data_IF_371043199424
#
_entry.id   IF_371043199424
#
_cell.length_a   1.000
_cell.length_b   1.000
_cell.length_c   1.000
_cell.angle_alpha   90.00
_cell.angle_beta   90.00
_cell.angle_gamma   90.00
#
_symmetry.space_group_name_H-M   'P 1'
#
loop_
_entity.id
_entity.type
_entity.pdbx_description
1 polymer ?
#
# COMPACT_ATOMS: atom_id res chain seq x y z
N UNK A 1 -8.67 20.79 -28.67
CA UNK A 1 -7.99 21.74 -27.51
C UNK A 1 -6.69 22.33 -28.58
N UNK A 2 -6.41 23.05 -28.35
CA UNK A 2 -5.17 23.86 -28.90
C UNK A 2 -4.11 23.13 -29.04
N UNK A 3 -3.28 22.78 -30.01
CA UNK A 3 -2.67 22.07 -31.01
C UNK A 3 -1.60 22.52 -29.58
N UNK A 4 -0.84 22.98 -29.32
CA UNK A 4 0.33 23.55 -28.79
C UNK A 4 0.33 23.03 -26.96
N UNK A 5 -1.27 23.13 -25.97
CA UNK A 5 -1.35 22.47 -24.96
C UNK A 5 -1.03 20.98 -25.21
N UNK A 6 -1.98 20.61 -26.32
CA UNK A 6 -1.45 18.63 -26.56
C UNK A 6 -0.04 18.63 -26.51
N UNK A 7 1.00 19.17 -27.58
CA UNK A 7 2.16 19.10 -27.43
C UNK A 7 2.76 19.23 -26.37
N UNK A 8 2.55 20.27 -25.47
CA UNK A 8 2.78 20.32 -24.24
C UNK A 8 2.45 19.04 -23.03
N UNK A 9 1.80 18.73 -22.89
CA UNK A 9 1.46 17.60 -22.59
C UNK A 9 1.89 16.12 -23.26
N UNK A 10 2.03 16.16 -24.42
CA UNK A 10 3.10 15.27 -24.72
C UNK A 10 4.73 15.23 -24.62
N UNK A 11 5.22 16.50 -24.11
CA UNK A 11 6.44 16.47 -24.08
C UNK A 11 6.77 16.36 -22.55
N UNK A 12 5.96 17.10 -21.56
CA UNK A 12 5.71 16.85 -20.24
C UNK A 12 6.07 15.16 -20.00
N UNK A 13 5.16 14.70 -20.73
CA UNK A 13 4.93 13.22 -20.05
C UNK A 13 5.90 12.25 -20.80
N UNK A 14 6.52 12.31 -22.00
CA UNK A 14 8.02 11.86 -22.41
C UNK A 14 9.22 12.46 -22.00
N UNK A 15 9.84 13.60 -21.31
CA UNK A 15 10.92 14.08 -20.56
C UNK A 15 10.54 13.62 -19.38
N UNK A 16 9.74 13.59 -18.41
CA UNK A 16 9.65 13.74 -16.79
C UNK A 16 8.45 12.28 -16.39
N UNK A 17 7.78 12.06 -16.86
CA UNK A 17 6.21 11.07 -16.71
C UNK A 17 6.17 9.95 -16.96
N UNK A 18 7.11 9.73 -17.96
CA UNK A 18 7.42 7.94 -18.65
C UNK A 18 7.17 7.15 -17.92
N UNK A 19 6.20 6.40 -18.03
CA UNK A 19 5.72 5.06 -17.19
C UNK A 19 4.95 5.15 -15.77
N UNK A 20 4.22 6.23 -15.98
CA UNK A 20 3.44 6.62 -15.40
C UNK A 20 1.84 6.69 -16.14
N UNK A 21 0.80 5.76 -15.06
CA UNK A 21 -0.05 5.72 -15.46
C UNK A 21 -1.16 6.73 -16.12
N UNK A 22 -2.11 7.16 -17.03
CA UNK A 22 -2.60 8.25 -17.53
C UNK A 22 -3.02 8.73 -16.07
N UNK A 23 -4.16 8.26 -15.19
CA UNK A 23 -4.58 8.97 -14.29
C UNK A 23 -3.81 9.47 -13.19
N UNK A 24 -2.73 8.61 -12.69
CA UNK A 24 -2.10 9.32 -11.92
C UNK A 24 -0.98 10.42 -12.49
N UNK A 25 -0.53 10.36 -13.74
CA UNK A 25 -0.12 11.71 -14.40
C UNK A 25 -1.14 13.10 -14.70
N UNK A 26 -2.35 12.67 -14.91
CA UNK A 26 -3.03 13.91 -14.61
C UNK A 26 -3.32 14.41 -13.36
N UNK A 27 -3.43 13.53 -12.31
CA UNK A 27 -3.23 14.08 -10.67
C UNK A 27 -2.26 15.19 -10.90
N UNK A 28 -0.62 14.58 -10.67
CA UNK A 28 0.60 15.33 -10.62
C UNK A 28 0.57 16.55 -11.49
N UNK A 29 0.15 16.35 -12.86
CA UNK A 29 0.18 17.20 -13.68
C UNK A 29 -1.17 18.78 -14.00
N UNK A 30 -1.81 18.00 -12.71
CA UNK A 30 -2.92 19.58 -12.67
C UNK A 30 -1.92 19.87 -10.71
N UNK A 31 -1.48 18.98 -10.14
CA UNK A 31 -1.04 19.81 -8.87
C UNK A 31 0.04 20.60 -9.17
N UNK A 32 1.01 19.92 -10.03
CA UNK A 32 2.38 20.96 -10.55
C UNK A 32 2.83 21.34 -11.08
N UNK A 33 1.91 21.26 -12.43
CA UNK A 33 1.90 22.20 -14.01
C UNK A 33 0.79 22.70 -13.88
N UNK A 34 -0.58 22.85 -13.35
CA UNK A 34 -1.46 23.64 -13.31
C UNK A 34 -2.57 23.53 -14.79
N UNK A 35 -2.04 21.83 -15.29
CA UNK A 35 -2.67 21.15 -16.46
C UNK A 35 -4.32 20.94 -15.74
N UNK A 36 -5.40 21.78 -17.00
CA UNK A 36 -6.94 21.71 -16.26
C UNK A 36 -7.52 20.45 -17.31
N UNK A 37 -6.75 20.07 -18.24
CA UNK A 37 -7.48 19.19 -19.14
C UNK A 37 -8.11 17.60 -18.36
N UNK A 38 -9.40 17.33 -19.74
CA UNK A 38 -9.87 16.34 -18.73
C UNK A 38 -9.06 14.78 -19.18
N UNK A 39 -9.00 14.22 -18.23
CA UNK A 39 -8.51 12.94 -18.00
C UNK A 39 -9.02 11.58 -19.57
N UNK A 40 -9.97 12.03 -20.21
CA UNK A 40 -10.46 11.71 -21.36
C UNK A 40 -9.17 12.18 -22.67
N UNK A 41 -9.25 13.91 -22.99
CA UNK A 41 -8.23 14.31 -23.83
C UNK A 41 -6.80 13.51 -23.48
N UNK A 42 -6.78 13.68 -22.35
CA UNK A 42 -5.67 13.74 -21.82
C UNK A 42 -4.34 12.06 -22.33
N UNK A 43 -5.82 10.80 -22.30
CA UNK A 43 -5.41 9.44 -22.59
C UNK A 43 -5.78 9.57 -24.05
N UNK A 44 -6.40 10.34 -24.39
CA UNK A 44 -6.64 9.86 -26.21
C UNK A 44 -4.96 10.62 -27.03
N UNK A 45 -4.49 11.46 -26.36
CA UNK A 45 -3.50 12.47 -26.92
C UNK A 45 -2.33 11.30 -26.42
N UNK A 46 -2.26 10.60 -25.09
CA UNK A 46 -0.88 9.93 -24.91
C UNK A 46 -1.55 8.69 -26.17
N UNK A 47 -2.25 8.08 -25.96
CA UNK A 47 -2.64 6.75 -26.79
C UNK A 47 -2.33 6.97 -28.36
N UNK A 48 -2.84 8.17 -29.07
CA UNK A 48 -2.43 8.48 -30.01
C UNK A 48 -1.39 8.50 -30.88
N UNK A 49 -0.70 9.03 -29.41
CA UNK A 49 1.23 9.42 -30.15
C UNK A 49 1.87 8.01 -29.35
N UNK A 50 1.53 6.79 -29.34
CA UNK A 50 2.19 5.62 -28.85
C UNK A 50 2.70 5.56 -26.99
N UNK A 51 2.11 6.34 -26.63
CA UNK A 51 3.04 6.59 -25.18
C UNK A 51 2.24 5.68 -24.17
N UNK A 52 1.30 5.86 -24.00
CA UNK A 52 0.65 4.55 -23.48
C UNK A 52 -0.53 3.64 -24.13
N UNK A 53 -0.33 2.10 -24.02
CA UNK A 53 -0.97 1.22 -24.62
C UNK A 53 -2.34 1.03 -24.33
N UNK A 54 -3.61 0.84 -24.92
CA UNK A 54 -5.17 0.84 -24.54
C UNK A 54 -4.66 -0.32 -23.95
N UNK A 55 -5.58 -0.51 -22.70
CA UNK A 55 -5.64 -1.73 -21.87
C UNK A 55 -6.61 -2.06 -22.31
N UNK A 56 -6.48 -3.66 -22.35
CA UNK A 56 -7.78 -4.73 -22.48
C UNK A 56 -8.56 -4.69 -21.62
N UNK A 57 -10.20 -4.98 -21.96
CA UNK A 57 -10.59 -5.35 -20.95
C UNK A 57 -10.61 -6.37 -20.14
N UNK A 58 -11.23 -5.92 -19.13
CA UNK A 58 -10.64 -6.81 -17.70
C UNK A 58 -11.85 -8.16 -17.83
N UNK A 59 -11.53 -9.52 -17.49
CA UNK A 59 -12.27 -10.39 -17.55
C UNK A 59 -13.01 -10.16 -16.63
N UNK A 60 -14.44 -11.44 -16.73
CA UNK A 60 -15.55 -11.05 -15.04
C UNK A 60 -15.15 -10.96 -14.20
N UNK A 61 -16.26 -9.84 -13.36
CA UNK A 61 -15.83 -9.67 -12.34
C UNK A 61 -15.45 -10.71 -11.01
N UNK A 62 -15.01 -10.69 -10.16
CA UNK A 62 -14.91 -11.77 -8.91
C UNK A 62 -16.09 -11.00 -8.18
N UNK A 63 -16.48 -11.80 -7.23
CA UNK A 63 -17.12 -11.31 -6.07
C UNK A 63 -16.59 -10.96 -5.18
N UNK A 64 -16.85 -9.68 -4.28
CA UNK A 64 -16.01 -8.85 -3.78
C UNK A 64 -16.66 -9.41 -2.20
N UNK A 65 -15.72 -9.13 -1.73
CA UNK A 65 -16.23 -9.20 0.31
C UNK A 65 -16.22 -8.01 0.32
N UNK A 66 -17.61 -7.88 1.08
CA UNK A 66 -17.61 -6.30 1.54
C UNK A 66 -16.79 -5.50 2.96
N UNK A 67 -16.51 -4.38 2.50
CA UNK A 67 -15.67 -4.08 3.90
C UNK A 67 -15.87 -4.53 5.43
N UNK A 68 -15.26 -4.69 6.31
CA UNK A 68 -15.76 -4.01 7.75
C UNK A 68 -16.47 -2.48 7.75
N UNK A 69 -17.15 -2.56 9.19
CA UNK A 69 -17.70 -1.71 8.67
C UNK A 69 -17.11 0.32 9.71
N UNK A 70 -16.19 -0.21 10.38
CA UNK A 70 -15.79 0.64 11.44
C UNK A 70 -14.35 0.49 10.93
N UNK A 71 -13.63 1.78 11.06
CA UNK A 71 -12.87 2.14 11.04
C UNK A 71 -11.59 1.66 12.01
N UNK A 72 -10.85 0.75 12.17
CA UNK A 72 -9.87 0.12 12.95
C UNK A 72 -10.47 -1.59 13.31
N UNK A 73 -11.85 -2.04 13.01
CA UNK A 73 -11.92 -2.86 12.91
C UNK A 73 -11.33 -3.90 12.70
N UNK A 74 -10.36 -4.19 11.25
CA UNK A 74 -9.63 -4.88 10.69
C UNK A 74 -8.44 -4.07 9.80
N UNK A 75 -7.05 -4.89 10.27
CA UNK A 75 -6.22 -4.20 9.56
C UNK A 75 -5.58 -5.27 8.93
N UNK A 76 -4.56 -4.82 7.62
CA UNK A 76 -4.29 -5.60 6.62
C UNK A 76 -2.68 -5.16 6.83
N UNK A 77 -1.39 -6.23 7.67
CA UNK A 77 -0.28 -6.24 7.04
C UNK A 77 0.00 -7.38 6.03
N UNK A 78 0.62 -6.71 5.06
CA UNK A 78 1.45 -7.30 3.91
C UNK A 78 2.59 -6.64 3.31
N UNK A 79 3.81 -7.59 2.88
CA UNK A 79 5.22 -7.15 2.39
C UNK A 79 4.62 -7.41 1.28
N UNK A 80 5.53 -6.99 0.39
CA UNK A 80 5.74 -6.57 -1.05
C UNK A 80 6.79 -6.61 -1.56
N UNK A 81 7.60 -7.15 -2.06
CA UNK A 81 9.06 -7.31 -2.44
C UNK A 81 9.27 -6.92 -4.17
N UNK A 82 9.34 -5.82 -4.47
CA UNK A 82 9.91 -4.87 -5.94
C UNK A 82 10.32 -4.43 -6.23
N UNK A 83 11.43 -3.69 -7.12
CA UNK A 83 12.32 -2.83 -7.76
C UNK A 83 11.82 -1.33 -7.00
N UNK A 84 10.96 -1.33 -5.57
CA UNK A 84 10.99 0.05 -5.51
C UNK A 84 11.44 1.52 -5.71
N UNK A 85 12.55 1.31 -6.14
CA UNK A 85 13.85 2.19 -6.52
C UNK A 85 14.27 1.81 -7.79
N UNK A 86 13.74 2.70 -8.78
CA UNK A 86 13.82 2.62 -10.27
C UNK A 86 15.27 3.28 -10.81
N UNK A 87 15.87 4.00 -9.71
CA UNK A 87 16.93 4.03 -9.78
C UNK A 87 18.39 3.79 -9.57
N UNK A 88 17.95 2.24 -9.01
CA UNK A 88 18.96 1.70 -8.68
C UNK A 88 18.84 -0.03 -8.99
N UNK A 89 18.66 -0.06 -10.00
CA UNK A 89 18.69 -1.12 -10.74
C UNK A 89 19.11 -2.18 -10.25
N UNK A 90 18.67 -3.48 -10.99
CA UNK A 90 19.19 -4.91 -9.90
C UNK A 90 18.75 -4.86 -8.41
N UNK A 91 18.03 -4.16 -7.59
CA UNK A 91 18.12 -4.25 -6.20
C UNK A 91 16.51 -4.26 -5.92
N UNK A 92 16.55 -5.52 -5.59
CA UNK A 92 15.33 -5.41 -4.90
C UNK A 92 15.07 -5.33 -3.21
N UNK A 93 13.75 -4.32 -3.03
CA UNK A 93 13.12 -3.99 -1.71
C UNK A 93 12.29 -4.84 -1.14
N UNK A 94 11.79 -4.78 0.15
CA UNK A 94 10.76 -5.48 0.59
C UNK A 94 9.82 -4.00 1.03
N UNK A 95 8.67 -3.79 1.15
CA UNK A 95 7.82 -2.72 1.75
C UNK A 95 6.95 -3.57 2.15
N UNK A 96 6.69 -3.32 3.69
CA UNK A 96 5.76 -3.52 4.62
C UNK A 96 4.75 -2.37 4.42
N UNK A 97 3.55 -2.97 4.34
CA UNK A 97 2.30 -2.21 4.73
C UNK A 97 1.12 -2.83 5.61
N UNK A 98 0.76 -1.43 6.01
CA UNK A 98 -0.47 -1.72 6.95
C UNK A 98 -1.98 -0.80 6.44
N UNK A 99 -3.22 -1.46 6.63
CA UNK A 99 -4.05 -0.90 5.36
C UNK A 99 -4.96 -1.21 6.49
N UNK A 100 -6.02 -0.35 6.61
CA UNK A 100 -7.49 -0.07 6.95
C UNK A 100 -8.26 -1.28 6.19
N UNK A 101 -9.35 -2.07 6.36
CA UNK A 101 -10.28 -2.58 5.82
C UNK A 101 -11.13 -1.81 5.31
N UNK A 102 -11.76 -1.19 6.39
CA UNK A 102 -13.14 -0.05 6.08
C UNK A 102 -12.75 1.10 5.28
N UNK A 103 -11.90 1.68 5.23
CA UNK A 103 -11.55 2.80 4.73
C UNK A 103 -10.57 3.26 3.83
N UNK A 104 -9.96 1.74 3.43
CA UNK A 104 -8.92 1.90 2.37
C UNK A 104 -7.29 2.80 3.02
N UNK A 105 -7.41 3.45 3.95
CA UNK A 105 -5.75 3.98 4.30
C UNK A 105 -5.23 3.36 4.60
N UNK A 106 -3.84 3.66 3.80
CA UNK A 106 -2.87 3.57 4.46
C UNK A 106 -2.26 3.84 5.58
N UNK A 107 -1.95 2.91 6.92
CA UNK A 107 -1.53 3.20 8.18
C UNK A 107 0.13 3.55 8.27
N UNK A 108 0.44 2.42 7.59
CA UNK A 108 1.85 2.47 7.69
C UNK A 108 2.41 1.62 6.46
N UNK A 109 3.59 2.63 5.80
CA UNK A 109 4.34 1.74 4.35
C UNK A 109 6.06 2.15 4.73
N UNK A 110 6.73 0.65 4.45
CA UNK A 110 8.25 1.52 4.56
C UNK A 110 8.72 0.25 4.02
N UNK A 111 9.76 0.83 3.67
CA UNK A 111 11.05 0.03 2.72
C UNK A 111 12.01 -0.79 3.60
N UNK A 112 11.86 -2.21 4.21
CA UNK A 112 12.90 -2.60 5.18
C UNK A 112 14.25 -3.20 4.53
N UNK A 113 15.04 -3.43 5.24
CA UNK A 113 15.92 -4.24 5.15
C UNK A 113 15.80 -5.23 5.19
N UNK A 114 16.54 -6.60 4.51
CA UNK A 114 16.61 -7.84 4.93
C UNK A 114 15.25 -8.77 4.40
N UNK A 115 14.27 -7.65 4.53
CA UNK A 115 12.93 -8.54 3.98
C UNK A 115 11.62 -8.09 5.37
N UNK A 116 11.01 -9.11 5.24
CA UNK A 116 9.94 -9.68 6.12
C UNK A 116 10.84 -10.24 7.47
N UNK A 117 11.08 -9.67 8.22
CA UNK A 117 11.65 -10.17 9.51
C UNK A 117 10.87 -9.46 10.89
N UNK A 118 10.81 -10.30 11.88
CA UNK A 118 10.05 -10.29 13.07
C UNK A 118 10.35 -9.15 13.68
N UNK A 119 11.81 -7.97 13.75
CA UNK A 119 11.83 -7.44 14.03
C UNK A 119 11.40 -6.58 13.08
N UNK A 120 11.51 -6.28 12.49
CA UNK A 120 10.71 -4.73 11.54
C UNK A 120 9.12 -5.25 11.30
N UNK A 121 8.47 -6.22 11.36
CA UNK A 121 6.89 -6.70 11.73
C UNK A 121 6.60 -6.22 13.12
N UNK A 122 7.43 -5.93 14.04
CA UNK A 122 7.43 -5.17 15.35
C UNK A 122 7.20 -4.33 15.60
N UNK A 123 8.25 -3.89 14.66
CA UNK A 123 8.49 -2.18 14.43
C UNK A 123 7.11 -1.42 13.54
N UNK A 124 6.96 -2.05 12.62
CA UNK A 124 5.59 -1.63 11.83
C UNK A 124 4.31 -1.61 12.84
N UNK A 125 3.95 -2.52 13.49
CA UNK A 125 2.86 -2.77 14.45
C UNK A 125 2.84 -1.60 15.53
N UNK A 126 4.33 -1.68 16.30
CA UNK A 126 4.07 -0.75 17.41
C UNK A 126 3.89 0.61 17.02
N UNK A 127 4.41 1.62 15.97
CA UNK A 127 3.93 2.41 15.20
C UNK A 127 2.54 2.87 14.86
N UNK A 128 1.75 2.04 14.51
CA UNK A 128 0.63 2.11 14.32
C UNK A 128 -0.56 1.88 15.34
N UNK A 129 0.45 0.74 16.53
CA UNK A 129 0.06 0.76 17.55
C UNK A 129 -0.21 2.54 18.35
N UNK A 130 0.96 2.46 18.42
CA UNK A 130 1.15 4.28 19.25
C UNK A 130 0.48 5.71 18.66
N UNK A 131 0.36 5.01 17.33
CA UNK A 131 -0.21 6.07 16.36
C UNK A 131 -2.05 6.00 16.32
N UNK A 132 -2.72 4.52 16.18
CA UNK A 132 -3.89 4.84 16.46
C UNK A 132 -4.39 4.07 17.19
N UNK A 133 -3.75 3.42 17.82
CA UNK A 133 -4.57 2.68 19.04
C UNK A 133 -4.19 0.99 18.78
N UNK A 134 -5.00 -0.17 19.68
CA UNK A 134 -5.19 -1.09 19.17
C UNK A 134 -6.24 -1.32 18.34
N UNK A 135 -5.98 -2.08 16.95
CA UNK A 135 -7.06 -2.55 16.32
C UNK A 135 -8.18 -4.06 16.87
N UNK A 136 -9.32 -3.77 16.22
CA UNK A 136 -9.59 -5.55 16.78
C UNK A 136 -9.67 -6.81 16.35
N UNK A 137 -8.90 -6.68 15.01
CA UNK A 137 -7.70 -7.20 14.69
C UNK A 137 -6.86 -7.32 13.49
N UNK A 138 -6.25 -7.87 13.21
CA UNK A 138 -5.13 -7.98 12.42
C UNK A 138 -5.41 -9.27 11.46
N UNK A 139 -4.95 -8.85 10.03
CA UNK A 139 -5.27 -9.99 9.20
C UNK A 139 -3.79 -9.98 8.52
N UNK A 140 -2.70 -11.17 8.52
CA UNK A 140 -1.53 -11.10 7.46
C UNK A 140 -2.01 -12.67 6.42
N UNK A 141 -0.69 -13.25 6.12
CA UNK A 141 -0.44 -14.06 5.21
C UNK A 141 -0.07 -14.99 6.28
N UNK A 142 0.01 -16.62 5.63
CA UNK A 142 1.21 -17.41 6.57
C UNK A 142 2.83 -17.23 6.64
N UNK A 143 3.17 -15.94 6.57
CA UNK A 143 4.53 -16.07 6.47
C UNK A 143 5.35 -16.55 8.04
N UNK A 144 6.43 -16.94 7.82
CA UNK A 144 7.33 -17.34 9.52
C UNK A 144 6.93 -16.85 10.27
N UNK A 145 7.02 -15.47 10.14
CA UNK A 145 6.77 -14.40 11.20
C UNK A 145 5.57 -14.39 11.93
N UNK A 146 4.58 -14.98 11.05
CA UNK A 146 2.82 -14.45 11.59
C UNK A 146 2.53 -16.25 12.43
N UNK A 147 2.93 -17.82 11.73
CA UNK A 147 2.49 -18.32 12.12
C UNK A 147 3.69 -19.27 11.65
N UNK A 148 3.83 -20.39 12.73
CA UNK A 148 4.41 -21.54 13.23
C UNK A 148 4.04 -22.90 12.28
N UNK A 149 4.75 -23.08 11.40
CA UNK A 149 4.47 -24.25 10.17
C UNK A 149 5.76 -25.27 10.47
N UNK A 150 5.29 -26.33 10.78
CA UNK A 150 6.39 -27.59 11.53
C UNK A 150 7.09 -27.86 9.97
N UNK A 151 6.35 -28.19 8.66
CA UNK A 151 6.86 -28.52 7.32
C UNK A 151 6.26 -27.61 6.47
N UNK A 152 7.07 -27.65 5.75
CA UNK A 152 6.37 -26.91 4.16
C UNK A 152 5.57 -27.26 3.55
N UNK A 153 3.96 -26.37 3.51
CA UNK A 153 2.55 -27.16 2.92
C UNK A 153 2.17 -27.68 4.22
N UNK A 154 2.36 -27.97 5.01
CA UNK A 154 1.79 -28.19 6.36
C UNK A 154 0.58 -27.32 6.94
N UNK A 155 -0.53 -27.42 7.59
CA UNK A 155 -1.25 -26.71 8.63
C UNK A 155 -0.66 -26.18 9.51
N UNK A 156 -1.11 -24.54 9.73
CA UNK A 156 -0.20 -24.33 10.71
C UNK A 156 -0.48 -24.70 11.93
N UNK A 157 0.95 -24.71 12.87
CA UNK A 157 0.90 -25.11 14.22
C UNK A 157 -0.10 -24.02 15.29
N UNK A 158 -0.33 -24.19 15.71
CA UNK A 158 -1.87 -22.78 16.34
C UNK A 158 -1.51 -22.80 17.88
N UNK A 159 -1.02 -23.73 17.77
CA UNK A 159 -0.26 -23.95 19.60
C UNK A 159 0.97 -23.28 20.29
N UNK A 160 1.75 -23.20 18.96
CA UNK A 160 3.11 -23.04 19.08
C UNK A 160 2.93 -21.13 18.30
N UNK A 161 2.56 -20.68 19.31
CA UNK A 161 2.81 -18.91 18.85
C UNK A 161 4.01 -18.49 18.46
N UNK A 162 4.13 -17.61 17.65
CA UNK A 162 5.47 -16.76 17.37
C UNK A 162 5.36 -15.57 18.25
N UNK A 163 6.54 -14.77 17.92
CA UNK A 163 6.78 -13.96 18.91
C UNK A 163 5.66 -12.53 18.26
N UNK A 164 5.44 -12.67 17.12
CA UNK A 164 4.32 -11.50 17.03
C UNK A 164 2.87 -12.14 16.95
N UNK A 165 2.73 -13.38 17.56
CA UNK A 165 1.42 -14.01 17.87
C UNK A 165 1.23 -13.94 19.35
N UNK A 166 2.28 -14.35 19.99
CA UNK A 166 1.91 -14.17 21.49
C UNK A 166 1.63 -12.53 21.93
N UNK A 167 2.29 -11.82 21.34
CA UNK A 167 2.07 -10.27 20.91
C UNK A 167 0.91 -9.60 20.70
N UNK A 168 -0.02 -10.44 19.97
CA UNK A 168 -0.98 -9.99 19.32
C UNK A 168 -1.95 -10.43 20.74
N UNK A 169 -1.80 -11.63 21.05
CA UNK A 169 -2.99 -12.44 21.87
C UNK A 169 -2.80 -11.21 23.54
N UNK A 170 -1.46 -10.91 24.14
CA UNK A 170 -1.45 -10.11 25.10
C UNK A 170 -1.93 -8.66 24.89
N UNK A 171 -2.06 -8.39 23.69
CA UNK A 171 -3.06 -6.81 22.93
C UNK A 171 -4.50 -7.20 23.15
N UNK A 172 -4.90 -8.58 22.80
CA UNK A 172 -6.17 -8.51 22.91
C UNK A 172 -6.64 -8.50 21.50
N UNK A 173 -5.78 -8.36 20.11
CA UNK A 173 -5.91 -8.90 18.69
C UNK A 173 -6.00 -9.63 18.35
N UNK A 174 -7.59 -10.13 17.98
CA UNK A 174 -7.55 -11.16 16.64
C UNK A 174 -6.49 -11.08 15.73
N UNK A 175 -5.75 -12.55 15.53
CA UNK A 175 -4.94 -12.79 14.24
C UNK A 175 -5.89 -13.19 13.70
N UNK A 176 -6.33 -13.16 12.18
CA UNK A 176 -6.27 -13.66 11.28
C UNK A 176 -5.84 -14.18 10.35
N UNK A 177 -5.47 -15.09 10.00
CA UNK A 177 -4.38 -15.68 8.66
C UNK A 177 -4.97 -16.48 7.58
N UNK A 178 -4.89 -15.42 6.38
CA UNK A 178 -5.32 -15.62 4.88
C UNK A 178 -4.99 -16.99 4.65
N UNK A 179 -5.83 -17.69 4.64
CA UNK A 179 -6.02 -19.41 3.68
C UNK A 179 -6.54 -18.98 2.19
N UNK A 180 -7.15 -17.78 2.04
CA UNK A 180 -7.24 -17.95 0.38
C UNK A 180 -6.80 -16.63 -0.65
N UNK A 181 -6.64 -17.28 -2.18
CA UNK A 181 -6.59 -15.59 -2.88
C UNK A 181 -7.27 -14.54 -2.43
N UNK A 182 -8.45 -15.27 -2.19
CA UNK A 182 -9.74 -14.09 -2.70
C UNK A 182 -9.69 -13.19 -1.36
N UNK A 183 -9.25 -13.88 -0.09
CA UNK A 183 -9.08 -13.19 1.20
C UNK A 183 -8.12 -12.15 0.97
N UNK A 184 -6.95 -12.27 0.23
CA UNK A 184 -5.87 -11.42 0.04
C UNK A 184 -6.03 -10.49 -0.95
N UNK A 185 -6.96 -10.24 -1.70
CA UNK A 185 -7.59 -9.77 -2.54
C UNK A 185 -7.81 -7.77 -2.49
N UNK A 186 -7.68 -7.48 -1.21
CA UNK A 186 -7.06 -5.51 -0.54
C UNK A 186 -6.05 -5.43 -0.56
N UNK A 187 -4.61 -6.42 -0.14
CA UNK A 187 -3.82 -5.69 0.41
C UNK A 187 -3.17 -6.35 -1.21
N UNK A 188 -3.40 -7.31 -1.93
CA UNK A 188 -3.03 -7.29 -3.98
C UNK A 188 -2.91 -5.90 -4.02
N UNK A 189 -4.51 -5.35 -4.16
CA UNK A 189 -4.75 -4.45 -4.61
C UNK A 189 -3.96 -2.77 -4.07
N UNK A 190 -4.29 -2.65 -2.98
CA UNK A 190 -2.93 -1.85 -2.05
C UNK A 190 -1.84 -1.62 -2.91
N UNK A 191 -0.94 -3.03 -2.90
CA UNK A 191 0.39 -2.73 -3.30
C UNK A 191 0.38 -2.56 -4.33
N UNK A 192 -0.89 -3.51 -5.53
CA UNK A 192 -0.48 -2.84 -7.03
C UNK A 192 -0.96 -1.73 -7.56
N UNK A 193 -1.93 -0.72 -6.45
CA UNK A 193 -1.69 0.69 -6.57
C UNK A 193 -0.32 1.39 -6.09
N UNK A 194 -0.02 0.79 -5.30
CA UNK A 194 1.52 1.47 -4.62
C UNK A 194 2.63 0.72 -5.29
N UNK A 195 2.45 0.05 -5.95
CA UNK A 195 3.64 -0.28 -7.03
C UNK A 195 3.54 0.48 -8.59
N UNK A 196 2.39 1.10 -8.99
CA UNK A 196 1.90 1.08 -10.06
C UNK A 196 2.27 2.63 -10.02
N UNK A 197 2.46 3.19 -8.79
CA UNK A 197 2.45 4.87 -8.33
C UNK A 197 3.67 5.51 -7.65
N UNK A 198 3.75 4.62 -6.92
CA UNK A 198 5.27 5.12 -5.69
C UNK A 198 6.86 4.99 -6.77
N UNK A 199 6.92 3.89 -7.40
CA UNK A 199 8.31 3.57 -7.91
C UNK A 199 8.50 4.49 -8.84
N UNK A 200 7.08 5.10 -9.74
CA UNK A 200 7.59 6.25 -10.49
C UNK A 200 7.72 7.80 -9.53
N UNK A 201 6.91 7.82 -8.49
CA UNK A 201 7.34 9.18 -7.97
C UNK A 201 8.70 9.45 -6.84
N UNK A 202 9.02 7.80 -6.64
CA UNK A 202 10.24 8.32 -6.20
C UNK A 202 11.66 8.66 -7.31
N UNK A 203 11.31 7.94 -8.34
CA UNK A 203 11.94 7.48 -9.44
C UNK A 203 12.15 9.29 -9.96
N UNK A 204 11.17 10.10 -9.80
CA UNK A 204 11.08 11.67 -10.71
C UNK A 204 11.76 12.68 -9.29
N UNK A 205 11.49 12.44 -8.14
CA UNK A 205 11.62 12.98 -7.15
C UNK A 205 13.40 12.52 -6.60
N UNK A 206 13.71 11.89 -7.65
CA UNK A 206 15.53 11.53 -7.88
C UNK A 206 15.64 10.40 -6.23
N UNK A 207 15.12 9.77 -5.77
CA UNK A 207 15.12 9.40 -4.83
C UNK A 207 16.02 7.79 -4.70
N UNK A 208 17.16 7.75 -4.12
CA UNK A 208 17.89 6.34 -4.74
C UNK A 208 17.90 5.83 -3.48
N UNK A 209 17.86 6.12 -1.89
CA UNK A 209 17.89 5.07 -0.72
C UNK A 209 16.99 4.94 -0.16
N UNK A 210 16.72 3.74 0.32
CA UNK A 210 15.58 3.43 1.60
C UNK A 210 15.19 4.52 2.56
N UNK A 211 16.35 5.02 2.93
CA UNK A 211 16.23 5.90 4.07
C UNK A 211 15.19 7.48 3.70
N UNK A 212 15.13 7.76 2.43
CA UNK A 212 14.96 8.99 1.57
C UNK A 212 13.42 8.35 1.24
N UNK A 213 13.67 7.33 1.02
CA UNK A 213 12.23 6.99 0.46
C UNK A 213 11.19 6.47 1.31
N UNK A 214 11.61 6.31 2.58
CA UNK A 214 11.04 5.98 3.96
C UNK A 214 10.10 7.66 4.01
N UNK A 215 11.22 8.40 4.41
CA UNK A 215 10.87 10.10 4.64
C UNK A 215 9.79 10.19 3.44
N UNK A 216 10.02 10.65 2.04
CA UNK A 216 8.83 10.56 1.28
C UNK A 216 7.91 9.72 1.57
N UNK A 217 7.84 8.67 1.27
CA UNK A 217 6.14 7.90 2.32
C UNK A 217 5.76 8.61 2.99
N UNK A 218 6.49 8.90 4.31
CA UNK A 218 5.82 9.64 5.52
C UNK A 218 5.25 11.01 5.41
N UNK A 219 6.00 11.67 4.79
CA UNK A 219 5.47 13.24 4.22
C UNK A 219 5.20 13.82 3.45
N UNK A 220 4.45 12.53 2.40
CA UNK A 220 4.52 12.95 0.81
C UNK A 220 3.05 12.17 0.68
N UNK A 221 3.62 10.82 0.22
CA UNK A 221 3.25 10.30 -0.67
C UNK A 221 1.93 9.50 0.39
N UNK A 222 1.55 9.04 1.49
CA UNK A 222 0.84 7.93 2.39
C UNK A 222 -0.11 9.21 2.37
N UNK A 223 -0.05 10.33 3.11
CA UNK A 223 -1.02 12.01 2.74
C UNK A 223 -1.64 12.08 2.17
N UNK A 224 -1.38 12.01 0.74
CA UNK A 224 -1.11 12.37 -0.75
C UNK A 224 -2.76 11.03 -1.76
N UNK A 225 -1.87 9.71 -1.04
CA UNK A 225 -2.47 8.54 -1.35
C UNK A 225 -3.62 7.89 -0.69
N UNK A 226 -3.72 8.51 1.18
CA UNK A 226 -5.56 8.34 1.75
C UNK A 226 -6.09 9.34 1.27
N UNK A 227 -5.42 11.03 1.05
CA UNK A 227 -6.19 11.98 0.42
C UNK A 227 -7.24 11.27 -0.81
N UNK A 228 -6.34 10.74 -1.60
CA UNK A 228 -6.97 10.41 -2.99
C UNK A 228 -8.34 9.13 -2.75
N UNK A 229 -7.47 8.08 -2.03
CA UNK A 229 -8.10 6.75 -2.22
C UNK A 229 -8.84 6.21 -0.89
N UNK A 230 -8.65 6.87 0.26
CA UNK A 230 -9.40 6.72 1.07
C UNK A 230 -10.96 6.98 0.98
N UNK A 231 -11.83 6.03 2.10
CA UNK A 231 -12.96 6.13 2.13
C UNK A 231 -13.50 6.57 3.56
N UNK A 232 -14.94 6.95 3.37
CA UNK A 232 -15.37 7.22 4.82
C UNK A 232 -15.88 5.98 5.48
N UNK A 233 -15.79 5.28 6.67
CA UNK A 233 -16.21 4.02 6.64
C UNK A 233 -17.89 4.06 6.78
N UNK A 234 -18.26 2.68 6.83
CA UNK A 234 -20.02 2.93 6.74
C UNK A 234 -20.36 3.35 8.05
N UNK A 235 -19.76 2.97 9.39
CA UNK A 235 -20.06 3.03 10.44
C UNK A 235 -18.82 4.72 11.25
N UNK A 236 -19.45 5.20 11.12
CA UNK A 236 -18.31 6.45 12.10
C UNK A 236 -17.40 6.33 12.93
N UNK A 237 -18.08 5.62 13.63
CA UNK A 237 -17.62 4.95 15.02
C UNK A 237 -16.07 4.44 14.90
N UNK A 238 -14.97 4.91 15.76
CA UNK A 238 -13.85 3.66 15.40
C UNK A 238 -13.53 2.90 16.10
N UNK A 239 -12.90 1.82 15.61
CA UNK A 239 -12.78 0.36 16.34
C UNK A 239 -11.42 0.42 17.35
N UNK A 240 -10.32 1.26 17.06
CA UNK A 240 -8.97 1.84 17.30
C UNK A 240 -9.75 1.86 18.86
N UNK A 241 -8.80 1.10 19.72
CA UNK A 241 -9.00 1.06 21.21
C UNK A 241 -7.46 1.80 21.73
N UNK A 242 -7.80 2.86 22.90
CA UNK A 242 -6.23 3.82 22.79
C UNK A 242 -5.36 2.53 23.97
N UNK A 243 -4.27 2.33 23.49
CA UNK A 243 -3.18 1.56 24.23
C UNK A 243 -3.56 1.26 25.20
N UNK A 244 -3.63 2.42 26.27
CA UNK A 244 -3.86 2.55 27.99
C UNK A 244 -2.28 2.39 28.93
N UNK A 245 -2.72 1.65 29.36
CA UNK A 245 -1.50 0.50 30.26
C UNK A 245 -0.68 -0.70 29.88
N UNK A 246 -0.93 -0.88 28.30
CA UNK A 246 -0.23 -1.86 27.80
C UNK A 246 0.73 -0.97 27.69
N UNK A 247 2.40 -1.95 27.75
CA UNK A 247 3.22 -1.97 27.34
C UNK A 247 3.88 -2.10 26.33
N UNK A 248 3.99 -1.37 25.09
CA UNK A 248 4.64 -1.95 24.07
C UNK A 248 6.23 -2.26 24.22
N UNK A 249 6.86 -1.72 25.01
CA UNK A 249 8.43 -1.89 25.04
C UNK A 249 8.89 -3.52 25.55
N UNK A 250 7.62 -4.59 25.45
CA UNK A 250 7.79 -5.73 26.18
C UNK A 250 7.83 -6.82 25.04
#
# INVERSE_FOLDING_TARGET
APVAEVQRILRLYRERYAGFNVRHFCQIARREHGLTFSYTLVKMALQGAGLVAKRRPRGRHRRRREPRPCYGELVHLDGSRHAWLALVPGVMQTMLVIVDDATKQVLYAQLVEGGESTAAIMTALREVLTTFGLPGALYTDRAGWAVSTPTSGSAPDRTKLTQVGRALVRLGIEHILGFSPQARGRSERANGTLQGRLVNELRVAGIRTPAAANRYLRERFIPDFNATFGRTPADPTSAFVPVGAHDLEQ
#
